data_IF_084595922505
#
_entry.id   IF_084595922505
#
_cell.length_a   1.000
_cell.length_b   1.000
_cell.length_c   1.000
_cell.angle_alpha   90.00
_cell.angle_beta   90.00
_cell.angle_gamma   90.00
#
_symmetry.space_group_name_H-M   'P 1'
#
loop_
_entity.id
_entity.type
_entity.pdbx_description
1 polymer ?
#
# COMPACT_ATOMS: atom_id res chain seq x y z
N UNK A 1 -2.27 -40.12 56.72
CA UNK A 1 -3.50 -40.33 55.82
C UNK A 1 -4.20 -38.96 55.56
N UNK A 2 -4.39 -37.97 56.54
CA UNK A 2 -5.24 -36.82 56.57
C UNK A 2 -4.70 -36.18 54.92
N UNK A 3 -3.14 -36.20 54.75
CA UNK A 3 -2.43 -35.25 53.57
C UNK A 3 -3.01 -35.56 52.34
N UNK A 4 -3.01 -37.28 52.22
CA UNK A 4 -3.43 -37.57 50.55
C UNK A 4 -4.59 -37.65 50.52
N UNK A 5 -5.96 -37.31 51.34
CA UNK A 5 -7.53 -37.00 51.29
C UNK A 5 -7.88 -35.68 51.00
N UNK A 6 -6.86 -34.68 51.79
CA UNK A 6 -7.09 -33.44 50.81
C UNK A 6 -6.37 -33.08 49.61
N UNK A 7 -5.35 -33.91 48.95
CA UNK A 7 -4.49 -33.91 48.19
C UNK A 7 -5.89 -34.50 46.80
N UNK A 8 -6.46 -35.37 47.20
CA UNK A 8 -7.72 -35.59 46.39
C UNK A 8 -8.79 -34.64 46.35
N UNK A 9 -9.18 -34.62 47.30
CA UNK A 9 -10.71 -33.31 47.41
C UNK A 9 -9.86 -32.22 46.12
N UNK A 10 -8.67 -31.52 46.49
CA UNK A 10 -8.09 -30.59 45.80
C UNK A 10 -8.36 -30.99 44.21
N UNK A 11 -7.60 -31.90 44.09
CA UNK A 11 -7.74 -32.53 42.21
C UNK A 11 -9.46 -32.86 41.97
N UNK A 12 -9.95 -33.05 42.42
CA UNK A 12 -11.83 -33.27 42.22
C UNK A 12 -12.27 -32.12 41.74
N UNK A 13 -11.85 -31.25 43.03
CA UNK A 13 -12.77 -29.87 42.98
C UNK A 13 -12.27 -28.73 41.49
N UNK A 14 -10.73 -29.30 41.03
CA UNK A 14 -10.11 -28.41 40.01
C UNK A 14 -10.92 -28.76 38.92
N UNK A 15 -11.06 -30.32 38.86
CA UNK A 15 -12.18 -31.00 37.40
C UNK A 15 -13.00 -30.91 37.48
N UNK A 16 -14.06 -30.41 38.82
CA UNK A 16 -15.53 -29.78 38.55
C UNK A 16 -15.45 -28.52 37.90
N UNK A 17 -14.54 -27.96 38.46
CA UNK A 17 -14.64 -26.18 37.85
C UNK A 17 -14.59 -25.65 36.31
N UNK A 18 -13.25 -27.02 35.76
CA UNK A 18 -12.96 -27.12 34.51
C UNK A 18 -14.02 -27.73 33.89
N UNK A 19 -15.21 -28.70 34.34
CA UNK A 19 -16.26 -29.12 33.51
C UNK A 19 -17.59 -28.26 33.18
N UNK A 20 -17.75 -26.85 34.89
CA UNK A 20 -18.18 -26.46 34.50
C UNK A 20 -18.24 -24.92 33.41
N UNK A 21 -16.79 -24.51 33.49
CA UNK A 21 -17.16 -23.53 32.68
C UNK A 21 -17.22 -23.70 30.92
N UNK A 22 -16.85 -25.10 30.54
CA UNK A 22 -17.50 -25.20 28.98
C UNK A 22 -18.69 -24.91 28.67
N UNK A 23 -19.67 -25.07 29.89
CA UNK A 23 -21.19 -24.83 29.52
C UNK A 23 -21.45 -23.75 29.40
N UNK A 24 -20.89 -22.95 29.75
CA UNK A 24 -21.25 -21.67 29.48
C UNK A 24 -21.23 -20.52 28.65
N UNK A 25 -20.10 -21.54 27.70
CA UNK A 25 -19.95 -20.50 26.05
C UNK A 25 -20.81 -21.24 24.40
N UNK A 26 -20.92 -22.32 24.88
CA UNK A 26 -22.03 -22.78 23.91
C UNK A 26 -23.31 -22.30 23.74
N UNK A 27 -24.24 -21.54 24.22
CA UNK A 27 -25.50 -21.35 24.25
C UNK A 27 -25.81 -20.14 23.78
N UNK A 28 -24.85 -19.00 23.32
CA UNK A 28 -24.28 -17.66 22.60
C UNK A 28 -24.47 -17.90 21.11
N UNK A 29 -23.47 -19.28 20.82
CA UNK A 29 -22.95 -19.96 19.53
C UNK A 29 -24.56 -20.33 18.86
N UNK A 30 -25.31 -20.73 19.69
CA UNK A 30 -26.66 -21.11 18.74
C UNK A 30 -27.61 -19.97 18.32
N UNK A 31 -27.04 -19.23 19.33
CA UNK A 31 -28.47 -17.93 19.05
C UNK A 31 -28.33 -17.24 17.99
N UNK A 32 -26.62 -17.39 17.62
CA UNK A 32 -26.63 -16.41 16.14
C UNK A 32 -27.16 -17.26 14.82
N UNK A 33 -26.98 -18.53 14.81
CA UNK A 33 -27.21 -19.21 13.43
C UNK A 33 -28.24 -19.26 12.96
N UNK A 34 -29.49 -19.39 14.63
CA UNK A 34 -30.79 -19.34 13.78
C UNK A 34 -31.61 -17.99 13.28
N UNK A 35 -30.76 -17.09 13.11
CA UNK A 35 -31.25 -15.57 12.68
C UNK A 35 -30.43 -15.28 11.07
N UNK A 36 -30.38 -16.34 10.39
CA UNK A 36 -30.19 -15.86 8.89
C UNK A 36 -31.21 -16.68 8.16
N UNK A 37 -31.75 -15.92 7.49
CA UNK A 37 -33.25 -16.37 6.87
C UNK A 37 -32.62 -16.95 5.76
N UNK A 38 -32.86 -18.07 4.96
CA UNK A 38 -32.63 -19.35 4.00
C UNK A 38 -33.21 -18.86 2.38
N UNK A 39 -33.06 -17.60 2.62
CA UNK A 39 -33.71 -17.33 1.42
C UNK A 39 -32.47 -16.95 0.93
N UNK A 40 -31.52 -17.52 -0.11
CA UNK A 40 -30.30 -17.13 -0.91
C UNK A 40 -30.87 -16.09 -2.18
N UNK A 41 -30.91 -14.58 -2.15
CA UNK A 41 -31.34 -14.25 -2.91
C UNK A 41 -29.73 -14.39 -3.87
N UNK A 42 -29.69 -14.46 -5.15
CA UNK A 42 -28.18 -14.48 -6.04
C UNK A 42 -27.57 -13.05 -6.04
N UNK A 43 -26.61 -12.88 -5.61
CA UNK A 43 -26.34 -11.39 -5.43
C UNK A 43 -25.86 -11.12 -7.03
N UNK A 44 -26.67 -10.60 -7.98
CA UNK A 44 -26.84 -10.04 -9.46
C UNK A 44 -26.53 -8.32 -9.46
N UNK A 45 -25.83 -7.68 -10.27
CA UNK A 45 -25.81 -6.23 -9.98
C UNK A 45 -27.11 -5.78 -9.44
N UNK A 46 -28.33 -6.16 -10.65
CA UNK A 46 -29.53 -6.13 -10.75
C UNK A 46 -30.59 -5.75 -9.17
N UNK A 47 -29.95 -6.44 -8.80
CA UNK A 47 -30.59 -6.60 -7.17
C UNK A 47 -29.98 -5.59 -6.28
N UNK A 48 -28.84 -5.13 -6.55
CA UNK A 48 -28.07 -4.08 -5.57
C UNK A 48 -29.25 -2.84 -5.22
N UNK A 49 -30.39 -2.52 -5.37
CA UNK A 49 -31.36 -1.41 -4.77
C UNK A 49 -31.72 -2.04 -3.52
N UNK A 50 -32.13 -3.52 -3.50
CA UNK A 50 -32.62 -3.94 -2.52
C UNK A 50 -31.98 -4.55 -1.42
N UNK A 51 -30.84 -4.10 -1.84
CA UNK A 51 -30.18 -3.95 -0.17
C UNK A 51 -30.02 -3.00 0.78
N UNK A 52 -29.85 -3.11 2.23
CA UNK A 52 -30.24 -2.35 3.05
C UNK A 52 -29.11 -1.27 3.10
N UNK A 53 -28.59 0.00 2.80
CA UNK A 53 -27.62 0.87 2.88
C UNK A 53 -26.68 0.64 3.54
N UNK A 54 -25.47 0.71 3.11
CA UNK A 54 -24.79 -0.12 4.64
C UNK A 54 -23.92 1.03 4.24
N UNK A 55 -23.88 2.12 5.43
CA UNK A 55 -23.06 2.57 5.75
C UNK A 55 -21.21 2.54 5.88
N UNK A 56 -20.13 2.88 5.06
CA UNK A 56 -18.59 3.28 5.34
C UNK A 56 -18.62 4.22 6.23
N UNK A 57 -17.60 3.80 7.55
CA UNK A 57 -17.06 4.67 8.22
C UNK A 57 -15.55 4.41 7.89
N UNK A 58 -14.98 6.01 8.65
CA UNK A 58 -13.53 5.92 8.83
C UNK A 58 -13.23 5.52 10.03
N UNK A 59 -11.76 5.29 10.40
CA UNK A 59 -11.08 5.34 11.90
C UNK A 59 -12.04 6.31 13.31
N UNK A 60 -12.52 7.34 12.66
CA UNK A 60 -12.83 8.15 13.96
C UNK A 60 -14.44 8.04 13.76
N UNK A 61 -15.20 6.73 13.10
CA UNK A 61 -16.74 6.61 13.36
C UNK A 61 -17.43 7.75 12.38
N UNK A 62 -16.88 8.12 11.54
CA UNK A 62 -17.27 9.17 10.63
C UNK A 62 -18.13 8.80 9.38
N UNK A 63 -19.24 8.68 8.78
CA UNK A 63 -19.61 8.23 7.78
C UNK A 63 -19.10 8.67 6.40
N UNK A 64 -18.53 7.93 5.83
CA UNK A 64 -17.68 8.12 4.48
C UNK A 64 -18.89 8.27 3.19
N UNK A 65 -19.01 9.60 2.87
CA UNK A 65 -20.74 9.48 1.56
C UNK A 65 -19.66 8.80 0.23
N UNK A 66 -20.28 7.87 -0.16
CA UNK A 66 -20.43 7.46 -1.49
C UNK A 66 -20.99 8.11 -2.36
N UNK A 67 -20.54 8.77 -3.63
CA UNK A 67 -21.08 9.57 -4.77
C UNK A 67 -22.45 8.31 -5.09
N UNK A 68 -23.57 8.86 -5.19
CA UNK A 68 -24.79 7.97 -5.96
C UNK A 68 -24.63 8.28 -7.59
N UNK A 69 -23.77 9.01 -7.89
CA UNK A 69 -23.49 9.02 -9.75
C UNK A 69 -22.35 8.25 -9.65
N UNK A 70 -22.80 7.17 -10.93
CA UNK A 70 -22.51 6.31 -11.53
C UNK A 70 -21.50 6.57 -12.90
N UNK A 71 -20.03 7.30 -12.12
CA UNK A 71 -19.46 7.52 -12.81
C UNK A 71 -18.41 6.56 -13.69
N UNK A 72 -17.50 6.69 -14.79
CA UNK A 72 -16.78 5.99 -15.61
C UNK A 72 -15.37 5.75 -14.74
N UNK A 73 -14.89 4.81 -14.57
CA UNK A 73 -13.76 4.43 -14.10
C UNK A 73 -12.41 4.90 -14.72
N UNK A 74 -12.67 5.50 -16.01
CA UNK A 74 -11.66 5.56 -16.68
C UNK A 74 -11.60 7.45 -17.28
N UNK A 75 -12.63 7.92 -16.68
CA UNK A 75 -12.87 9.66 -17.04
C UNK A 75 -12.41 10.24 -15.52
N UNK A 76 -11.00 10.62 -15.36
CA UNK A 76 -10.85 11.32 -14.38
C UNK A 76 -10.59 12.53 -14.66
N UNK A 77 -11.22 13.12 -13.63
CA UNK A 77 -11.31 14.79 -13.73
C UNK A 77 -10.47 15.29 -12.91
N UNK A 78 -9.78 15.63 -12.71
CA UNK A 78 -8.76 16.25 -11.37
C UNK A 78 -9.18 18.09 -11.34
N UNK A 79 -10.35 18.36 -11.86
CA UNK A 79 -10.52 20.07 -11.21
C UNK A 79 -11.17 19.96 -10.17
N UNK A 80 -12.06 19.21 -9.90
CA UNK A 80 -13.11 19.31 -8.84
C UNK A 80 -12.45 19.45 -7.26
N UNK A 81 -11.21 18.41 -7.37
CA UNK A 81 -10.34 18.43 -5.55
C UNK A 81 -9.49 19.76 -5.38
N UNK A 82 -9.07 20.78 -6.52
CA UNK A 82 -8.42 21.46 -6.09
C UNK A 82 -8.99 23.45 -6.41
N UNK A 83 -10.31 23.54 -6.12
CA UNK A 83 -10.26 25.17 -6.27
C UNK A 83 -9.56 25.66 -4.94
N UNK A 84 -8.10 26.20 -5.13
CA UNK A 84 -7.76 27.09 -4.40
C UNK A 84 -7.29 28.27 -5.10
N UNK A 85 -7.67 29.76 -4.70
CA UNK A 85 -7.74 30.46 -5.52
C UNK A 85 -6.80 30.45 -6.58
N UNK A 86 -6.13 30.70 -7.75
CA UNK A 86 -5.04 30.76 -8.34
C UNK A 86 -4.31 31.72 -8.23
N UNK A 87 -3.24 31.80 -7.31
CA UNK A 87 -2.15 32.66 -7.63
C UNK A 87 -1.93 33.03 -8.82
N UNK A 88 -2.01 33.95 -9.89
CA UNK A 88 -1.75 34.76 -10.74
C UNK A 88 0.31 34.22 -11.22
N UNK A 89 0.82 33.44 -11.33
CA UNK A 89 2.23 33.33 -11.89
C UNK A 89 2.49 34.71 -13.41
N UNK A 90 3.41 34.97 -13.21
CA UNK A 90 4.16 35.98 -13.65
C UNK A 90 4.76 35.23 -15.15
N UNK A 91 4.10 35.75 -16.22
CA UNK A 91 4.65 34.54 -17.65
C UNK A 91 6.07 35.63 -17.72
N UNK A 92 7.25 34.37 -17.30
CA UNK A 92 8.40 34.79 -18.33
C UNK A 92 8.75 33.84 -19.37
N UNK A 93 8.04 34.25 -20.54
CA UNK A 93 9.26 33.40 -21.39
C UNK A 93 10.44 33.38 -21.21
N UNK A 94 10.80 31.84 -20.67
CA UNK A 94 12.17 31.29 -21.00
C UNK A 94 12.42 30.56 -21.98
N UNK A 95 13.28 31.30 -23.28
CA UNK A 95 13.45 30.83 -24.29
C UNK A 95 14.45 29.43 -24.22
N UNK A 96 14.23 28.55 -24.05
CA UNK A 96 15.06 27.21 -24.13
C UNK A 96 16.07 27.09 -25.24
N UNK A 97 17.13 28.17 -24.86
CA UNK A 97 18.67 27.95 -25.67
C UNK A 97 18.98 26.65 -25.19
N UNK A 98 19.02 25.84 -25.92
CA UNK A 98 19.65 24.33 -25.94
C UNK A 98 21.28 24.60 -25.93
N UNK A 99 21.95 24.97 -24.42
CA UNK A 99 23.25 25.18 -24.42
C UNK A 99 23.65 23.61 -23.53
N UNK A 100 24.17 23.17 -25.34
CA UNK A 100 25.30 21.91 -25.09
C UNK A 100 26.27 22.27 -24.87
N UNK A 101 26.77 22.15 -23.37
CA UNK A 101 28.17 22.23 -23.10
C UNK A 101 28.22 22.03 -21.49
N UNK A 102 28.32 20.37 -21.01
CA UNK A 102 28.44 20.00 -19.47
C UNK A 102 29.83 19.11 -19.93
N UNK A 103 30.81 19.09 -20.23
CA UNK A 103 32.18 18.29 -19.92
C UNK A 103 32.27 17.95 -18.22
N UNK A 104 31.14 16.87 -18.24
CA UNK A 104 31.39 16.75 -17.18
C UNK A 104 31.87 15.00 -17.09
N UNK A 105 32.27 14.15 -16.83
CA UNK A 105 32.63 12.66 -17.11
C UNK A 105 31.12 12.21 -17.30
N UNK A 106 31.33 11.95 -19.11
CA UNK A 106 29.92 11.81 -19.36
C UNK A 106 29.72 10.04 -19.63
N UNK A 107 28.87 9.66 -17.66
CA UNK A 107 28.54 8.71 -17.73
C UNK A 107 27.66 8.51 -18.90
N UNK A 108 28.46 7.21 -19.99
CA UNK A 108 27.88 6.77 -21.43
C UNK A 108 26.03 6.34 -20.52
N UNK A 109 25.35 6.62 -20.78
CA UNK A 109 23.96 5.92 -20.34
C UNK A 109 23.51 5.65 -21.13
N UNK A 110 22.84 4.16 -21.52
CA UNK A 110 22.64 3.26 -22.57
C UNK A 110 21.37 4.71 -23.02
N UNK A 111 21.00 4.83 -24.14
CA UNK A 111 19.68 4.88 -25.12
C UNK A 111 18.38 3.82 -24.77
N UNK A 112 17.90 3.51 -23.27
CA UNK A 112 16.73 3.23 -23.03
C UNK A 112 16.35 3.84 -21.94
N UNK A 113 14.61 4.06 -21.86
CA UNK A 113 13.72 5.29 -21.13
C UNK A 113 14.27 4.58 -19.77
N UNK A 114 13.92 3.14 -19.24
CA UNK A 114 14.42 2.85 -18.12
C UNK A 114 15.59 3.22 -17.10
N UNK A 115 16.75 3.19 -18.33
CA UNK A 115 18.04 4.05 -17.63
C UNK A 115 18.36 5.42 -17.56
N UNK A 116 17.43 6.11 -18.66
CA UNK A 116 17.08 7.34 -18.28
C UNK A 116 16.47 7.73 -16.64
N UNK A 117 15.41 7.24 -16.36
CA UNK A 117 14.63 7.58 -15.79
C UNK A 117 15.65 7.07 -13.56
N UNK A 118 16.50 5.92 -14.67
CA UNK A 118 17.07 5.50 -12.60
C UNK A 118 18.19 6.59 -12.68
N UNK A 119 18.91 6.87 -13.80
CA UNK A 119 20.02 7.95 -13.59
C UNK A 119 19.37 9.15 -13.06
N UNK A 120 18.26 9.85 -13.51
CA UNK A 120 17.64 11.02 -12.84
C UNK A 120 17.03 10.64 -11.41
N UNK A 121 16.57 9.61 -10.80
CA UNK A 121 16.22 8.89 -9.84
C UNK A 121 17.34 8.80 -8.88
N UNK A 122 18.45 8.50 -9.02
CA UNK A 122 19.66 7.78 -8.18
C UNK A 122 20.07 9.03 -7.94
N UNK A 123 20.08 10.54 -9.24
CA UNK A 123 20.49 11.58 -9.04
C UNK A 123 19.38 12.62 -7.89
N UNK A 124 18.17 12.51 -7.90
CA UNK A 124 17.71 12.92 -7.31
C UNK A 124 17.55 12.57 -5.35
N UNK A 125 17.72 10.99 -5.22
CA UNK A 125 17.93 10.96 -4.30
C UNK A 125 19.18 11.30 -3.23
N UNK A 126 20.46 11.42 -4.06
CA UNK A 126 21.79 11.45 -3.73
C UNK A 126 21.63 12.85 -3.47
N UNK A 127 21.08 13.46 -4.07
CA UNK A 127 20.85 15.03 -3.93
C UNK A 127 20.20 15.23 -2.49
N UNK A 128 18.97 14.16 -2.37
CA UNK A 128 17.91 14.35 -0.98
C UNK A 128 18.86 14.07 0.23
N UNK A 129 19.36 12.95 -0.28
CA UNK A 129 20.68 12.55 0.96
C UNK A 129 21.41 13.52 1.66
N UNK A 130 22.22 14.18 0.65
CA UNK A 130 23.21 15.36 0.78
C UNK A 130 22.48 16.18 2.00
N UNK A 131 21.22 17.23 1.54
CA UNK A 131 20.29 17.91 1.65
C UNK A 131 19.96 17.38 3.04
N UNK A 132 19.89 16.79 3.40
CA UNK A 132 19.43 15.42 4.84
C UNK A 132 20.36 15.65 6.07
N UNK A 133 20.70 16.29 6.75
CA UNK A 133 21.82 16.34 8.18
C UNK A 133 21.07 15.16 8.96
N UNK A 134 20.01 14.91 9.25
CA UNK A 134 19.52 13.88 10.03
C UNK A 134 19.67 12.47 9.47
N UNK A 135 20.00 11.64 10.81
CA UNK A 135 19.85 10.08 10.87
C UNK A 135 18.42 9.56 10.40
N UNK A 136 17.46 10.28 10.09
CA UNK A 136 16.03 9.47 9.88
C UNK A 136 15.81 9.02 8.58
N UNK A 137 16.24 8.93 8.14
CA UNK A 137 16.37 8.83 6.66
C UNK A 137 16.73 7.68 5.50
N UNK A 138 17.12 6.46 6.63
CA UNK A 138 17.35 5.42 6.41
C UNK A 138 16.82 4.74 4.55
N UNK A 139 15.54 5.11 4.57
CA UNK A 139 14.92 4.66 3.44
C UNK A 139 15.49 5.33 1.85
N UNK A 140 15.96 6.57 2.03
CA UNK A 140 16.88 6.88 0.79
C UNK A 140 18.01 6.27 0.63
N UNK A 141 18.88 5.51 1.63
CA UNK A 141 20.17 4.95 1.10
C UNK A 141 18.98 3.27 0.82
N UNK A 142 18.24 3.01 1.43
CA UNK A 142 17.85 1.51 0.89
C UNK A 142 17.25 1.58 -0.57
N UNK A 143 16.12 2.87 -0.87
CA UNK A 143 16.34 3.01 -2.03
C UNK A 143 17.28 2.87 -3.39
N UNK A 144 18.20 4.31 -3.24
CA UNK A 144 19.50 4.20 -3.47
C UNK A 144 20.23 2.80 -4.14
N UNK A 145 20.40 2.18 -3.07
CA UNK A 145 21.13 0.56 -3.13
C UNK A 145 20.17 -0.32 -3.29
N UNK A 146 19.05 -0.48 -3.47
CA UNK A 146 17.90 -0.77 -5.16
C UNK A 146 18.13 -0.50 -5.90
N UNK A 147 17.79 0.63 -6.43
CA UNK A 147 18.30 1.20 -7.55
C UNK A 147 19.57 1.29 -8.65
N UNK A 148 20.58 1.09 -7.55
CA UNK A 148 21.75 1.01 -7.93
C UNK A 148 21.95 -0.46 -8.82
N UNK A 149 21.79 -1.79 -7.86
CA UNK A 149 21.62 -2.57 -8.52
C UNK A 149 20.77 -2.77 -9.52
N UNK A 150 19.58 -2.09 -9.62
CA UNK A 150 18.25 -2.32 -11.11
C UNK A 150 19.51 -1.95 -12.09
N UNK A 151 20.28 -0.71 -11.66
CA UNK A 151 21.23 0.15 -12.79
C UNK A 151 22.16 -0.90 -13.28
N UNK A 152 22.49 -1.57 -12.58
CA UNK A 152 23.67 -2.87 -13.18
C UNK A 152 22.88 -3.93 -13.90
N UNK A 153 21.57 -4.73 -13.35
CA UNK A 153 21.09 -5.46 -14.02
C UNK A 153 20.71 -5.00 -15.21
N UNK A 154 19.92 -3.70 -15.41
CA UNK A 154 19.88 -3.30 -17.20
C UNK A 154 21.21 -2.82 -17.84
N UNK A 155 22.66 -2.79 -17.32
CA UNK A 155 23.55 -2.76 -18.06
C UNK A 155 23.78 -0.97 -18.65
N UNK A 156 23.00 -0.53 -17.60
CA UNK A 156 22.60 1.21 -18.05
C UNK A 156 23.90 2.26 -18.32
N UNK A 157 25.55 1.12 -17.48
CA UNK A 157 26.27 2.34 -18.02
C UNK A 157 27.13 1.94 -19.10
N UNK A 158 26.86 0.99 -20.38
CA UNK A 158 27.08 0.68 -21.32
C UNK A 158 25.85 0.60 -22.62
N UNK A 159 25.66 -0.66 -22.96
CA UNK A 159 25.03 -0.56 -23.95
C UNK A 159 23.23 -0.66 -23.79
N UNK A 160 22.86 -0.95 -22.52
CA UNK A 160 21.69 -1.21 -22.24
C UNK A 160 21.11 -2.41 -22.40
N UNK A 161 19.67 -2.71 -21.67
CA UNK A 161 19.14 -4.11 -21.22
C UNK A 161 18.59 -4.76 -22.51
N UNK A 162 19.09 -5.55 -22.82
CA UNK A 162 18.47 -6.56 -23.85
C UNK A 162 16.94 -6.80 -23.00
N UNK A 163 15.86 -7.47 -24.37
CA UNK A 163 14.51 -7.65 -23.69
C UNK A 163 14.43 -8.91 -22.85
N UNK A 164 15.11 -9.98 -22.68
CA UNK A 164 15.24 -10.93 -21.80
C UNK A 164 15.93 -10.83 -20.16
N UNK A 165 16.70 -9.30 -20.54
CA UNK A 165 17.09 -8.85 -19.04
C UNK A 165 16.45 -7.98 -18.19
N UNK A 166 15.56 -7.59 -19.17
CA UNK A 166 14.62 -6.12 -18.88
C UNK A 166 13.55 -7.28 -18.24
N UNK A 167 13.26 -8.36 -18.67
CA UNK A 167 12.33 -8.96 -17.81
C UNK A 167 12.57 -9.42 -16.74
N UNK A 168 13.71 -10.42 -16.45
CA UNK A 168 14.32 -10.93 -15.31
C UNK A 168 14.62 -9.43 -14.22
N UNK A 169 14.88 -8.37 -14.76
CA UNK A 169 15.31 -7.34 -14.06
C UNK A 169 14.36 -6.52 -13.33
N UNK A 170 12.96 -6.25 -13.96
CA UNK A 170 11.79 -5.81 -13.33
C UNK A 170 10.96 -6.89 -12.83
N UNK A 171 11.33 -8.31 -13.03
CA UNK A 171 9.97 -9.04 -12.46
C UNK A 171 10.94 -8.75 -11.14
N UNK A 172 11.42 -8.22 -10.78
CA UNK A 172 12.01 -8.71 -9.02
C UNK A 172 11.94 -7.25 -8.41
N UNK A 173 10.76 -6.31 -8.76
CA UNK A 173 10.70 -5.23 -8.58
C UNK A 173 9.42 -4.60 -7.31
#
# INVERSE_FOLDING_TARGET
MLTHLNHTLCSLFTVLMLLLSTQLLASDLTELIIKQPDTLIPLTNDNANSLPSQYATDSQGKVIIIPSEQRSALEYRADDIYLKPARKKPNTKQTNTRSSTTSRSSITIANDPSCRWLHSRLKHLTKKLRQTQSNQFSHYQDEIDLRKREWRCLKCASTGPTDVERNVCQSKR
#
